data_IF_311773617759
#
_entry.id   IF_311773617759
#
_cell.length_a   1.000
_cell.length_b   1.000
_cell.length_c   1.000
_cell.angle_alpha   90.00
_cell.angle_beta   90.00
_cell.angle_gamma   90.00
#
_symmetry.space_group_name_H-M   'P 1'
#
loop_
_entity.id
_entity.type
_entity.pdbx_description
1 polymer ?
#
# COMPACT_ATOMS: atom_id res chain seq x y z
N UNK A 1 -18.42 11.15 6.85
CA UNK A 1 -17.46 11.18 5.70
C UNK A 1 -16.39 10.45 5.49
N UNK A 2 -16.36 9.25 5.32
CA UNK A 2 -15.23 8.50 5.07
C UNK A 2 -14.61 8.28 3.71
N UNK A 3 -15.10 8.25 2.45
CA UNK A 3 -15.21 8.32 1.29
C UNK A 3 -13.70 8.24 0.56
N UNK A 4 -13.19 9.56 1.11
CA UNK A 4 -12.32 10.46 0.79
C UNK A 4 -10.96 9.79 0.47
N UNK A 5 -10.93 9.26 1.80
CA UNK A 5 -9.61 8.43 2.04
C UNK A 5 -9.84 7.11 1.59
N UNK A 6 -10.69 6.32 1.57
CA UNK A 6 -11.00 5.38 0.42
C UNK A 6 -10.58 5.63 -0.95
N UNK A 7 -11.72 6.43 -1.52
CA UNK A 7 -11.34 7.03 -2.89
C UNK A 7 -9.99 6.93 -3.55
N UNK A 8 -8.98 8.20 -2.75
CA UNK A 8 -7.63 8.39 -2.51
C UNK A 8 -6.82 6.60 -2.74
N UNK A 9 -7.27 5.99 -1.79
CA UNK A 9 -6.50 4.49 -1.70
C UNK A 9 -6.57 4.07 -3.00
N UNK A 10 -7.49 3.79 -3.77
CA UNK A 10 -8.42 3.28 -4.80
C UNK A 10 -7.44 4.23 -5.88
N UNK A 11 -7.74 5.23 -5.85
CA UNK A 11 -6.93 5.93 -7.31
C UNK A 11 -5.43 5.65 -7.31
N UNK A 12 -5.37 5.60 -6.32
CA UNK A 12 -3.86 5.34 -6.05
C UNK A 12 -2.76 3.75 -6.34
N UNK A 13 -3.87 3.14 -6.33
CA UNK A 13 -4.12 1.72 -6.43
C UNK A 13 -4.24 1.33 -8.11
N UNK A 14 -5.04 2.22 -8.27
CA UNK A 14 -5.53 2.00 -10.03
C UNK A 14 -4.25 2.52 -10.58
N UNK A 15 -3.88 3.86 -10.39
CA UNK A 15 -2.94 3.74 -11.61
C UNK A 15 -1.53 2.78 -11.27
N UNK A 16 -1.09 2.64 -10.03
CA UNK A 16 -0.12 1.68 -9.85
C UNK A 16 -0.59 0.49 -10.62
N UNK A 17 -1.56 -0.21 -10.54
CA UNK A 17 -2.29 -1.42 -11.52
C UNK A 17 -1.69 -1.02 -12.68
N UNK A 18 -2.68 0.09 -13.39
CA UNK A 18 -1.98 0.36 -14.65
C UNK A 18 -0.88 0.37 -15.06
N UNK A 19 0.19 1.10 -14.42
CA UNK A 19 1.94 1.25 -14.13
C UNK A 19 2.57 -0.36 -14.10
N UNK A 20 1.57 -1.16 -13.31
CA UNK A 20 2.35 -2.45 -13.18
C UNK A 20 1.77 -3.75 -14.51
N UNK A 21 0.97 -2.90 -15.27
CA UNK A 21 -0.13 -3.89 -16.57
C UNK A 21 -0.69 -5.08 -15.85
N UNK A 22 -1.14 -4.52 -14.59
CA UNK A 22 -2.23 -5.34 -14.07
C UNK A 22 -1.20 -6.90 -13.16
N UNK A 23 0.22 -7.08 -13.16
CA UNK A 23 0.78 -7.69 -12.89
C UNK A 23 2.01 -7.48 -12.28
N UNK A 24 1.87 -8.15 -10.76
CA UNK A 24 3.70 -7.47 -9.94
C UNK A 24 3.33 -7.71 -8.60
N UNK A 25 4.45 -7.58 -7.97
CA UNK A 25 4.82 -7.11 -6.45
C UNK A 25 4.58 -5.55 -5.54
N UNK A 26 3.92 -5.79 -4.79
CA UNK A 26 3.77 -4.23 -3.75
C UNK A 26 3.96 -4.50 -2.53
N UNK A 27 4.61 -3.36 -2.06
CA UNK A 27 4.45 -3.23 -0.05
C UNK A 27 3.32 -2.04 -0.14
N UNK A 28 3.15 -1.89 1.16
CA UNK A 28 2.31 -0.79 1.42
C UNK A 28 3.04 -0.58 2.72
N UNK A 29 3.29 0.67 3.07
CA UNK A 29 3.61 1.65 3.99
C UNK A 29 2.37 2.18 4.49
N UNK A 30 1.77 1.67 5.66
CA UNK A 30 0.93 2.11 6.36
C UNK A 30 1.40 3.79 7.14
N UNK A 31 0.48 4.41 7.35
CA UNK A 31 0.02 5.30 8.17
C UNK A 31 -0.24 5.00 9.79
N UNK A 32 -0.56 5.63 10.45
CA UNK A 32 -1.07 5.57 12.21
C UNK A 32 -2.18 4.45 12.34
N UNK A 33 -2.15 3.55 12.56
CA UNK A 33 -3.23 2.09 12.97
C UNK A 33 -4.11 3.16 13.85
N UNK A 34 -4.24 4.36 14.86
CA UNK A 34 -4.92 4.38 15.38
C UNK A 34 -5.93 5.23 14.56
N UNK A 35 -5.39 6.08 13.19
CA UNK A 35 -6.72 6.91 12.48
C UNK A 35 -7.30 6.29 11.49
N UNK A 36 -8.20 6.35 11.43
CA UNK A 36 -9.90 5.60 10.35
C UNK A 36 -9.09 5.87 8.90
N UNK A 37 -8.62 7.33 8.72
CA UNK A 37 -7.69 7.67 7.62
C UNK A 37 -7.21 6.57 6.91
N UNK A 38 -6.03 6.03 7.98
CA UNK A 38 -4.93 4.80 7.17
C UNK A 38 -5.79 3.49 6.92
N UNK A 39 -7.07 3.05 7.86
CA UNK A 39 -7.72 1.91 7.73
C UNK A 39 -8.57 2.22 5.88
N UNK A 40 -8.82 3.35 6.04
CA UNK A 40 -9.98 3.45 4.68
C UNK A 40 -8.85 3.87 3.42
N UNK A 41 -7.73 4.24 3.59
CA UNK A 41 -6.83 4.46 2.31
C UNK A 41 -6.59 2.95 1.94
N UNK A 42 -5.72 2.17 3.05
CA UNK A 42 -5.45 0.71 3.00
C UNK A 42 -6.56 -0.13 2.34
N UNK A 43 -8.26 0.19 3.17
CA UNK A 43 -9.14 -0.93 2.28
C UNK A 43 -9.19 -0.20 1.03
N UNK A 44 -9.11 0.93 0.43
CA UNK A 44 -8.99 1.83 -0.99
C UNK A 44 -8.70 0.53 -1.71
N UNK A 45 -7.26 0.28 -1.71
CA UNK A 45 -6.03 -0.52 -1.80
C UNK A 45 -6.27 -1.57 -2.09
N UNK A 46 -6.89 -2.67 -1.38
CA UNK A 46 -7.12 -3.66 -1.53
C UNK A 46 -8.79 -3.93 -1.76
N UNK A 47 -9.15 -3.21 -2.38
CA UNK A 47 -10.57 -3.04 -3.22
C UNK A 47 -10.39 -3.04 -4.80
N UNK A 48 -9.57 -2.15 -5.05
CA UNK A 48 -8.83 -2.22 -6.09
C UNK A 48 -8.11 -3.55 -6.58
N UNK A 49 -7.56 -4.16 -5.54
CA UNK A 49 -6.57 -5.52 -6.08
C UNK A 49 -7.61 -6.56 -6.41
N UNK A 50 -8.61 -6.30 -5.58
CA UNK A 50 -9.48 -7.44 -5.92
C UNK A 50 -9.86 -8.04 -7.80
N UNK A 51 -9.79 -6.56 -8.53
CA UNK A 51 -9.64 -6.78 -10.07
C UNK A 51 -8.38 -6.66 -10.55
N UNK A 52 -7.49 -7.43 -9.94
CA UNK A 52 -6.00 -7.11 -9.96
C UNK A 52 -5.46 -7.96 -9.50
N UNK A 53 -5.80 -9.43 -9.23
CA UNK A 53 -5.52 -10.78 -9.00
C UNK A 53 -3.71 -11.20 -9.16
N UNK A 54 -3.14 -10.13 -9.96
CA UNK A 54 -1.72 -10.58 -10.87
C UNK A 54 -1.00 -9.76 -9.92
N UNK A 55 -1.45 -8.88 -9.30
CA UNK A 55 -0.39 -8.27 -8.07
C UNK A 55 -0.84 -8.30 -6.88
N UNK A 56 0.39 -8.90 -6.30
CA UNK A 56 0.29 -8.86 -4.64
C UNK A 56 0.78 -8.49 -4.00
N UNK A 57 0.35 -8.55 -2.48
CA UNK A 57 1.20 -7.47 -1.18
C UNK A 57 1.94 -7.98 -0.99
N UNK A 58 3.48 -7.72 -1.08
CA UNK A 58 4.33 -8.67 -0.13
C UNK A 58 5.09 -8.37 1.11
N UNK A 59 4.05 -6.67 1.39
CA UNK A 59 4.43 -6.58 2.57
C UNK A 59 3.67 -5.33 2.95
N UNK A 60 2.88 -5.60 4.36
CA UNK A 60 2.17 -4.33 4.65
C UNK A 60 2.37 -4.03 6.39
N UNK A 61 3.06 -3.10 6.20
CA UNK A 61 3.62 -2.30 7.29
C UNK A 61 3.51 -1.24 8.09
N UNK A 62 3.24 -0.44 9.13
CA UNK A 62 2.68 1.21 9.59
C UNK A 62 4.36 1.53 9.94
N UNK A 63 4.24 2.67 9.49
CA UNK A 63 5.32 3.86 9.54
C UNK A 63 4.88 4.52 10.50
N UNK A 64 4.00 4.80 11.25
CA UNK A 64 3.13 5.56 11.81
C UNK A 64 3.67 7.24 11.44
N UNK A 65 3.15 7.32 9.92
CA UNK A 65 3.58 8.74 9.81
C UNK A 65 4.80 9.35 9.48
N UNK A 66 5.70 8.54 10.23
CA UNK A 66 7.16 8.93 11.02
C UNK A 66 7.99 8.61 9.35
N UNK A 67 8.55 9.72 8.97
CA UNK A 67 9.68 9.31 7.47
C UNK A 67 10.90 8.57 7.54
N UNK A 68 11.29 8.27 8.62
CA UNK A 68 12.38 7.69 9.63
C UNK A 68 11.89 6.08 9.80
N UNK A 69 10.63 6.31 10.04
CA UNK A 69 10.43 4.51 10.25
C UNK A 69 9.95 4.01 8.94
N UNK A 70 9.32 4.66 7.88
CA UNK A 70 8.82 4.11 6.33
C UNK A 70 10.45 4.00 5.92
N UNK A 71 11.63 4.76 5.81
CA UNK A 71 12.99 4.43 5.42
C UNK A 71 13.13 3.13 6.02
N UNK A 72 13.66 3.18 7.27
CA UNK A 72 13.86 1.68 7.85
C UNK A 72 12.61 0.91 7.54
N UNK A 73 11.78 0.57 7.87
CA UNK A 73 11.23 -0.53 6.71
C UNK A 73 11.33 -1.02 5.45
N UNK A 74 11.31 -0.11 4.19
CA UNK A 74 11.96 0.10 3.06
C UNK A 74 13.47 -0.84 2.84
N UNK A 75 14.30 -0.15 4.35
CA UNK A 75 15.19 -0.56 4.07
C UNK A 75 15.44 -2.07 4.61
N UNK A 76 14.88 -2.41 5.68
CA UNK A 76 14.79 -3.62 6.08
C UNK A 76 14.31 -4.60 5.05
N UNK A 77 12.66 -4.56 4.31
CA UNK A 77 12.23 -4.93 2.87
C UNK A 77 13.41 -5.35 2.11
N UNK A 78 14.62 -4.91 1.69
CA UNK A 78 15.33 -4.35 0.76
C UNK A 78 16.37 -5.71 1.34
N UNK A 79 17.39 -5.23 2.69
CA UNK A 79 17.81 -5.99 2.96
C UNK A 79 17.27 -7.57 3.42
N UNK A 80 15.68 -7.68 3.52
CA UNK A 80 15.42 -9.23 3.65
C UNK A 80 15.10 -9.77 2.73
N UNK A 81 15.63 -9.58 1.25
CA UNK A 81 15.42 -9.86 -0.27
C UNK A 81 14.51 -9.64 -0.81
N UNK A 82 13.07 -8.93 0.01
CA UNK A 82 11.71 -8.74 -0.16
C UNK A 82 11.93 -8.07 -2.38
N UNK A 83 11.11 -9.11 -2.75
CA UNK A 83 11.54 -8.44 -4.34
C UNK A 83 9.38 -7.55 -4.35
N UNK A 84 9.31 -6.24 -4.61
CA UNK A 84 8.46 -5.61 -4.80
C UNK A 84 8.54 -5.17 -6.69
N UNK A 85 8.15 -4.97 -7.22
CA UNK A 85 7.75 -4.24 -8.75
C UNK A 85 7.76 -2.90 -8.78
#
# INVERSE_FOLDING_TARGET
>A
MASNDIEAGQLQMRYLAEKLGGKGTLAIIMGDLAQNATHDRTEGVKQVLKDYPGIKIVEQQSAEWQRNKGMDLTSNWLLAGTKFD
#
